data_IF_026069908374
#
_entry.id   IF_026069908374
#
_cell.length_a   1.000
_cell.length_b   1.000
_cell.length_c   1.000
_cell.angle_alpha   90.00
_cell.angle_beta   90.00
_cell.angle_gamma   90.00
#
_symmetry.space_group_name_H-M   'P 1'
#
loop_
_entity.id
_entity.type
_entity.pdbx_description
1 polymer ?
#
# COMPACT_ATOMS: atom_id res chain seq x y z
N UNK A 1 0.27 -7.63 -8.91
CA UNK A 1 -1.07 -7.29 -8.57
C UNK A 1 -1.37 -8.22 -7.00
N UNK A 2 -1.23 -9.21 -7.00
CA UNK A 2 -1.46 -9.84 -5.75
C UNK A 2 -0.63 -9.28 -4.40
N UNK A 3 0.60 -9.52 -4.82
CA UNK A 3 1.43 -8.38 -3.83
C UNK A 3 0.93 -6.98 -3.27
N UNK A 4 0.26 -6.33 -4.40
CA UNK A 4 0.05 -4.90 -4.03
C UNK A 4 -1.09 -4.68 -3.06
N UNK A 5 -1.66 -5.75 -3.62
CA UNK A 5 -3.22 -5.95 -2.78
C UNK A 5 -2.70 -6.56 -1.89
N UNK A 6 -1.77 -7.53 -0.82
CA UNK A 6 -1.53 -7.90 0.39
C UNK A 6 -1.30 -6.47 1.08
N UNK A 7 -0.02 -5.48 0.08
CA UNK A 7 0.38 -4.48 1.48
C UNK A 7 -0.56 -3.66 1.61
N UNK A 8 -1.17 -3.40 0.26
CA UNK A 8 -2.39 -1.79 0.27
C UNK A 8 -3.91 -2.10 0.09
N UNK A 9 -4.31 -3.05 0.48
CA UNK A 9 -5.78 -3.56 0.12
C UNK A 9 -5.66 -3.51 -1.18
N UNK A 10 -7.47 -4.15 -0.93
CA UNK A 10 -8.26 -4.53 -2.53
C UNK A 10 -8.59 -3.16 -3.15
N UNK A 11 -8.29 -2.81 -4.38
CA UNK A 11 -9.02 -1.69 -4.97
C UNK A 11 -10.19 -1.39 -5.13
N UNK A 12 -11.19 -0.47 -4.75
CA UNK A 12 -12.64 -0.28 -5.21
C UNK A 12 -13.13 -0.64 -6.21
N UNK A 13 -14.32 -0.90 -6.36
CA UNK A 13 -14.81 -1.64 -7.30
C UNK A 13 -15.01 -0.43 -8.54
N UNK A 14 -15.42 0.29 -8.18
CA UNK A 14 -14.78 1.52 -9.47
C UNK A 14 -13.86 1.15 -10.75
N UNK A 15 -12.47 1.30 -9.70
CA UNK A 15 -11.11 1.20 -10.27
C UNK A 15 -11.38 -0.05 -11.01
N UNK A 16 -11.58 -1.18 -10.43
CA UNK A 16 -11.86 -2.38 -11.03
C UNK A 16 -12.74 -2.31 -12.48
N UNK A 17 -13.83 -1.71 -11.86
CA UNK A 17 -14.74 -1.59 -13.31
C UNK A 17 -13.83 -0.64 -14.14
N UNK A 18 -13.12 0.24 -14.33
CA UNK A 18 -12.53 1.22 -15.22
C UNK A 18 -11.46 0.38 -15.55
N UNK A 19 -10.92 -0.42 -14.70
CA UNK A 19 -9.24 -0.64 -15.27
C UNK A 19 -9.23 -1.70 -16.36
N UNK A 20 -8.32 -1.09 -17.20
CA UNK A 20 -8.30 -1.71 -18.58
C UNK A 20 -7.57 -3.64 -18.58
N UNK A 21 -6.76 -3.91 -17.62
CA UNK A 21 -6.50 -5.45 -17.35
C UNK A 21 -7.11 -5.67 -16.60
N UNK A 22 -8.30 -4.98 -15.85
CA UNK A 22 -9.06 -5.74 -14.79
C UNK A 22 -9.10 -7.42 -14.89
N UNK A 23 -10.17 -7.66 -16.09
CA UNK A 23 -10.62 -8.94 -15.68
C UNK A 23 -9.09 -10.48 -16.17
N UNK A 24 -7.89 -9.68 -16.77
CA UNK A 24 -6.74 -10.29 -17.01
C UNK A 24 -6.45 -10.94 -15.33
N UNK A 25 -6.68 -10.18 -14.13
CA UNK A 25 -6.41 -10.59 -13.00
C UNK A 25 -7.17 -11.12 -12.04
N UNK A 26 -8.54 -10.16 -12.04
CA UNK A 26 -9.88 -10.12 -11.41
C UNK A 26 -10.79 -10.97 -12.13
N UNK A 27 -11.93 -11.59 -11.47
CA UNK A 27 -12.65 -12.45 -12.03
C UNK A 27 -14.05 -11.91 -10.99
N UNK A 28 -15.35 -11.90 -11.82
CA UNK A 28 -16.16 -11.55 -11.67
C UNK A 28 -17.17 -13.00 -10.55
N UNK A 29 -17.69 -12.96 -8.98
CA UNK A 29 -17.96 -13.78 -8.61
C UNK A 29 -19.68 -13.57 -7.81
N UNK A 30 -20.36 -14.59 -8.15
CA UNK A 30 -21.69 -14.16 -7.00
C UNK A 30 -21.52 -14.84 -5.61
N UNK A 31 -21.48 -14.18 -4.84
CA UNK A 31 -21.85 -13.94 -3.56
C UNK A 31 -22.81 -13.64 -2.86
N UNK A 32 -23.67 -14.52 -2.04
CA UNK A 32 -24.73 -13.58 -1.69
C UNK A 32 -26.04 -13.11 -2.57
N UNK A 33 -25.84 -13.67 -3.79
CA UNK A 33 -27.03 -12.91 -5.09
C UNK A 33 -26.04 -11.78 -5.22
N UNK A 34 -24.82 -11.03 -4.77
CA UNK A 34 -24.37 -9.85 -5.47
C UNK A 34 -23.16 -10.41 -6.39
N UNK A 35 -23.28 -9.76 -7.12
CA UNK A 35 -21.81 -9.93 -8.00
C UNK A 35 -21.03 -8.97 -7.54
N UNK A 36 -19.37 -9.65 -7.16
CA UNK A 36 -18.46 -8.71 -6.89
C UNK A 36 -16.82 -9.28 -7.15
N UNK A 37 -16.06 -8.15 -7.64
CA UNK A 37 -14.98 -8.92 -8.49
C UNK A 37 -13.89 -9.63 -6.53
N UNK A 38 -12.93 -10.36 -7.67
CA UNK A 38 -12.38 -10.99 -7.08
C UNK A 38 -11.43 -11.39 -7.22
N UNK A 39 -9.81 -11.62 -7.02
CA UNK A 39 -8.49 -11.49 -7.85
C UNK A 39 -8.78 -12.92 -7.69
N UNK A 40 -8.26 -13.38 -8.77
CA UNK A 40 -7.82 -14.97 -9.44
C UNK A 40 -6.42 -15.25 -8.70
N UNK A 41 -7.43 -16.81 -8.30
CA UNK A 41 -5.81 -17.60 -7.42
C UNK A 41 -5.09 -18.03 -8.38
N UNK A 42 -3.51 -18.19 -8.64
CA UNK A 42 -2.35 -18.61 -9.04
C UNK A 42 -2.45 -19.61 -10.28
N UNK A 43 -3.19 -20.17 -9.83
CA UNK A 43 -3.78 -21.49 -10.74
C UNK A 43 -4.70 -21.11 -12.21
N UNK A 44 -5.61 -20.15 -11.53
CA UNK A 44 -6.95 -19.46 -12.59
C UNK A 44 -6.00 -18.48 -13.59
N UNK A 45 -5.15 -17.70 -12.77
CA UNK A 45 -4.52 -16.89 -13.26
C UNK A 45 -3.20 -17.51 -14.65
N UNK A 46 -2.52 -18.81 -14.38
CA UNK A 46 -1.66 -19.70 -15.01
C UNK A 46 -2.54 -20.25 -16.41
N UNK A 47 -3.74 -20.88 -15.34
CA UNK A 47 -4.51 -21.11 -17.36
C UNK A 47 -4.82 -20.61 -18.06
N UNK A 48 -5.07 -19.46 -17.45
CA UNK A 48 -5.79 -18.48 -18.94
C UNK A 48 -4.95 -17.28 -19.44
N UNK A 49 -3.52 -17.09 -18.72
CA UNK A 49 -2.02 -16.54 -19.33
C UNK A 49 -1.11 -17.22 -19.93
N UNK A 50 -1.47 -18.61 -19.52
CA UNK A 50 0.00 -19.43 -19.73
C UNK A 50 1.30 -19.17 -18.61
N UNK A 51 1.14 -18.05 -18.02
CA UNK A 51 2.42 -17.26 -17.09
C UNK A 51 2.48 -17.79 -15.47
N UNK A 52 3.12 -18.47 -15.14
CA UNK A 52 3.29 -19.41 -13.89
C UNK A 52 3.19 -17.91 -12.98
N UNK A 53 2.57 -17.52 -11.64
CA UNK A 53 2.55 -16.60 -10.93
C UNK A 53 4.05 -16.48 -10.09
N UNK A 54 5.19 -16.28 -10.74
CA UNK A 54 6.26 -15.78 -9.81
C UNK A 54 6.36 -15.36 -8.39
N UNK A 55 6.71 -16.65 -7.42
CA UNK A 55 6.98 -15.63 -5.71
C UNK A 55 8.00 -15.13 -6.01
N UNK A 56 7.62 -14.08 -5.21
CA UNK A 56 8.84 -13.15 -4.67
C UNK A 56 8.62 -13.65 -2.96
N UNK A 57 9.89 -13.66 -2.44
CA UNK A 57 10.30 -13.93 -0.78
C UNK A 57 10.18 -12.67 -0.45
N UNK A 58 9.59 -11.67 -0.52
CA UNK A 58 9.07 -10.22 0.29
C UNK A 58 8.65 -10.64 2.00
N UNK A 59 8.92 -10.11 3.32
CA UNK A 59 8.57 -10.78 4.02
C UNK A 59 7.52 -9.52 4.60
N UNK A 60 7.25 -8.78 4.23
CA UNK A 60 6.49 -7.51 4.45
C UNK A 60 5.09 -7.67 4.11
N UNK A 61 4.15 -7.36 4.90
CA UNK A 61 2.90 -7.78 4.77
C UNK A 61 2.11 -6.63 4.76
N UNK A 62 2.71 -5.66 5.14
CA UNK A 62 1.75 -4.04 5.30
C UNK A 62 3.09 -3.27 5.32
N UNK A 63 2.35 -1.66 4.99
CA UNK A 63 3.62 -0.77 5.57
C UNK A 63 4.06 -0.41 6.75
N UNK A 64 2.88 -0.47 7.77
CA UNK A 64 3.40 -0.81 9.28
C UNK A 64 3.99 -2.07 9.73
N UNK A 65 4.45 -2.50 9.16
CA UNK A 65 5.58 -3.41 9.23
C UNK A 65 6.73 -3.16 9.00
N UNK A 66 6.94 -2.08 8.53
CA UNK A 66 7.99 -1.19 8.12
C UNK A 66 8.97 -0.39 9.75
N UNK A 67 7.61 -0.16 10.70
CA UNK A 67 7.62 0.54 11.86
C UNK A 67 8.43 -0.39 13.00
N UNK A 68 8.48 -1.80 12.85
CA UNK A 68 9.03 -2.84 13.26
C UNK A 68 9.77 -4.04 13.36
N UNK A 69 10.50 -3.55 11.73
CA UNK A 69 11.11 -4.84 11.06
C UNK A 69 12.16 -4.59 11.73
N UNK A 70 12.82 -2.92 11.97
CA UNK A 70 14.11 -3.08 13.10
C UNK A 70 13.82 -2.22 14.26
N UNK A 71 14.16 -2.78 15.20
CA UNK A 71 14.01 -2.44 16.59
C UNK A 71 15.00 -1.14 17.07
N UNK A 72 13.78 -0.25 17.02
CA UNK A 72 14.31 1.54 17.59
C UNK A 72 13.99 1.02 18.99
N UNK A 73 14.83 2.32 19.94
CA UNK A 73 14.68 2.50 20.94
C UNK A 73 13.00 3.51 20.96
N UNK A 74 12.43 3.16 21.68
CA UNK A 74 10.86 4.28 21.87
C UNK A 74 11.35 5.43 22.31
N UNK A 75 10.68 6.15 21.74
CA UNK A 75 10.58 7.74 21.59
C UNK A 75 12.10 8.20 21.48
N UNK A 76 12.38 7.89 20.72
CA UNK A 76 13.73 8.54 19.53
C UNK A 76 13.35 8.90 18.89
N UNK A 77 13.82 10.64 18.11
CA UNK A 77 14.13 11.05 16.77
C UNK A 77 13.78 9.89 15.72
N UNK A 78 15.08 8.72 15.63
CA UNK A 78 14.58 7.74 14.66
C UNK A 78 13.77 6.88 14.80
N UNK A 79 12.41 6.86 15.94
CA UNK A 79 11.20 6.50 15.71
C UNK A 79 10.51 7.57 15.02
N UNK A 80 10.37 8.44 15.35
CA UNK A 80 9.63 9.80 14.95
C UNK A 80 9.43 10.02 13.46
N UNK A 81 10.91 9.92 13.03
CA UNK A 81 11.78 10.06 11.45
C UNK A 81 11.06 8.97 10.75
N UNK A 82 11.05 7.74 11.05
CA UNK A 82 10.41 6.17 10.73
C UNK A 82 8.57 6.50 10.55
N UNK A 83 8.16 6.96 11.09
CA UNK A 83 6.74 7.29 11.70
C UNK A 83 6.16 8.14 10.27
N UNK A 84 6.56 9.29 10.60
CA UNK A 84 6.45 10.13 9.23
C UNK A 84 6.58 9.76 8.47
N UNK A 85 7.78 9.10 7.98
CA UNK A 85 8.30 8.37 6.47
C UNK A 85 7.30 7.24 6.39
N UNK A 86 6.57 6.32 6.96
CA UNK A 86 5.74 5.30 6.64
C UNK A 86 4.44 5.86 6.63
N UNK A 87 4.13 7.45 7.00
CA UNK A 87 2.79 7.67 6.89
C UNK A 87 3.00 8.86 5.30
N UNK A 88 4.20 9.26 4.94
CA UNK A 88 4.44 9.44 3.75
C UNK A 88 4.34 8.54 2.54
N UNK A 89 4.51 7.52 3.02
CA UNK A 89 4.32 6.48 1.97
C UNK A 89 3.02 5.57 1.98
N UNK A 90 2.03 5.46 2.64
CA UNK A 90 0.72 5.53 2.92
C UNK A 90 0.18 6.35 2.16
N UNK A 91 0.59 7.57 2.21
CA UNK A 91 -0.05 9.10 1.45
C UNK A 91 0.24 8.20 -0.01
N UNK A 92 1.71 8.36 -0.87
CA UNK A 92 2.19 8.29 -1.58
C UNK A 92 1.58 6.90 -2.45
N UNK A 93 1.35 5.57 -1.96
CA UNK A 93 0.69 4.52 -2.35
C UNK A 93 -0.52 4.09 -2.73
N UNK A 94 -1.00 5.34 -2.37
CA UNK A 94 -2.74 5.31 -2.38
C UNK A 94 -3.23 4.35 -3.47
N UNK A 95 -4.63 3.18 -3.35
CA UNK A 95 -4.41 3.18 -4.90
C UNK A 95 -5.47 3.33 -4.93
N UNK A 96 -6.30 4.37 -4.81
CA UNK A 96 -7.47 5.31 -5.45
C UNK A 96 -6.25 6.48 -5.87
N UNK A 97 -6.19 6.76 -7.18
CA UNK A 97 -5.22 7.60 -7.77
C UNK A 97 -6.46 9.61 -7.12
N UNK A 98 -7.82 9.53 -6.79
CA UNK A 98 -8.16 10.81 -6.44
C UNK A 98 -7.76 10.87 -4.62
N UNK A 99 -7.35 9.51 -4.04
CA UNK A 99 -6.82 10.09 -2.38
C UNK A 99 -5.24 9.73 -2.52
N UNK A 100 -4.53 9.83 -3.50
CA UNK A 100 -3.45 10.04 -3.51
C UNK A 100 -2.50 11.69 -3.43
N UNK A 101 -1.74 11.39 -2.49
CA UNK A 101 -0.82 12.88 -2.41
C UNK A 101 -0.27 13.77 -3.43
N UNK A 102 -0.56 14.57 -3.94
CA UNK A 102 -0.02 15.08 -4.55
C UNK A 102 1.37 15.60 -4.74
N UNK A 103 2.30 15.67 -5.66
CA UNK A 103 3.58 16.21 -5.05
C UNK A 103 3.70 17.50 -4.28
N UNK A 104 2.67 18.57 -4.73
CA UNK A 104 2.75 19.81 -3.66
C UNK A 104 2.47 19.62 -2.23
N UNK A 105 1.39 18.37 -2.00
CA UNK A 105 1.41 18.45 -1.08
C UNK A 105 2.40 17.31 -0.10
N UNK A 106 2.76 16.44 -0.86
CA UNK A 106 3.88 15.91 0.01
C UNK A 106 5.26 16.45 0.14
N UNK A 107 5.15 17.65 -0.73
CA UNK A 107 6.57 18.88 -0.15
C UNK A 107 6.30 19.20 1.35
N UNK A 108 5.07 19.36 1.49
CA UNK A 108 4.55 19.62 2.54
C UNK A 108 4.66 18.88 3.81
N UNK A 109 4.65 17.41 3.60
CA UNK A 109 4.51 15.95 4.22
C UNK A 109 5.62 16.61 5.38
N UNK A 110 5.42 16.24 6.89
CA UNK A 110 6.01 16.57 8.19
C UNK A 110 7.54 15.30 7.82
N UNK A 111 7.84 14.26 7.24
CA UNK A 111 8.65 13.81 6.87
C UNK A 111 9.60 14.54 5.66
N UNK A 112 9.30 15.44 4.95
CA UNK A 112 10.08 16.05 4.18
C UNK A 112 10.29 17.39 4.55
N UNK A 113 9.53 18.04 5.36
CA UNK A 113 9.81 19.56 6.15
C UNK A 113 10.52 18.96 7.69
N UNK A 114 10.99 18.11 7.83
CA UNK A 114 11.10 17.60 9.27
C UNK A 114 10.68 18.22 10.66
N UNK A 115 9.28 18.63 9.91
CA UNK A 115 8.69 19.80 11.12
C UNK A 115 8.38 18.73 12.72
N UNK A 116 8.32 17.32 12.66
CA UNK A 116 7.93 16.22 13.44
C UNK A 116 9.67 16.32 14.45
N UNK A 117 10.88 17.09 13.56
CA UNK A 117 11.89 16.42 14.96
C UNK A 117 12.27 18.27 15.63
N UNK A 118 11.70 18.55 15.29
CA UNK A 118 11.68 20.50 15.60
C UNK A 118 11.12 20.67 16.99
N UNK A 119 10.20 20.25 16.70
CA UNK A 119 9.57 19.96 18.51
C UNK A 119 9.95 19.70 20.18
N UNK A 120 11.18 18.85 19.38
CA UNK A 120 12.00 18.22 20.70
C UNK A 120 13.18 19.42 20.65
N UNK A 121 13.59 20.26 19.98
CA UNK A 121 14.78 21.41 20.21
C UNK A 121 14.55 22.31 21.43
N UNK A 122 13.08 23.00 21.60
CA UNK A 122 12.85 23.83 22.18
C UNK A 122 12.59 23.39 23.79
N UNK A 123 12.29 22.01 24.12
CA UNK A 123 12.44 21.70 25.53
C UNK A 123 13.63 21.38 26.58
N UNK A 124 14.86 21.18 25.47
CA UNK A 124 16.21 21.47 26.09
C UNK A 124 16.96 22.93 26.19
#
# INVERSE_FOLDING_TARGET
MRKIIDILDEPADHLLCDGMFTKKFFKVVQQGGRYKWQLKTPGEYQQETGTGATQYENSVRSLDELLTLYPVTQGSTEMEDRRAFVDLLKCLLQVDPGQRISPLQALQHPFITKAHLEEEMDTS
#
